data_IF_905790485244
#
_entry.id   IF_905790485244
#
_cell.length_a   1.000
_cell.length_b   1.000
_cell.length_c   1.000
_cell.angle_alpha   90.00
_cell.angle_beta   90.00
_cell.angle_gamma   90.00
#
_symmetry.space_group_name_H-M   'P 1'
#
loop_
_entity.id
_entity.type
_entity.pdbx_description
1 polymer ?
#
# COMPACT_ATOMS: atom_id res chain seq x y z
N UNK A 1 3.36 25.07 0.33
CA UNK A 1 2.12 25.07 -0.40
C UNK A 1 2.62 23.79 -0.24
N UNK A 2 1.87 22.66 -0.26
CA UNK A 2 2.37 20.98 -0.69
C UNK A 2 2.75 21.01 -1.77
N UNK A 3 3.87 20.07 -1.70
CA UNK A 3 4.59 19.69 -2.58
C UNK A 3 3.83 18.31 -3.60
N UNK A 4 2.86 18.03 -3.64
CA UNK A 4 2.00 17.20 -3.84
C UNK A 4 0.78 17.62 -4.94
N UNK A 5 0.53 16.43 -5.85
CA UNK A 5 -0.77 17.11 -6.30
C UNK A 5 -1.83 17.43 -5.64
N UNK A 6 -2.79 18.16 -6.06
CA UNK A 6 -4.02 18.29 -4.97
C UNK A 6 -5.17 16.80 -5.69
N UNK A 7 -5.49 16.42 -4.88
CA UNK A 7 -6.88 15.61 -5.23
C UNK A 7 -7.97 16.20 -6.03
N UNK A 8 -8.02 15.39 -6.65
CA UNK A 8 -9.14 15.46 -8.05
C UNK A 8 -10.37 15.29 -7.67
N UNK A 9 -11.23 14.39 -6.58
CA UNK A 9 -12.27 14.56 -6.32
C UNK A 9 -13.24 15.53 -5.77
N UNK A 10 -14.33 15.38 -5.47
CA UNK A 10 -15.16 16.62 -5.19
C UNK A 10 -15.38 17.03 -3.49
N UNK A 11 -15.13 15.62 -2.73
CA UNK A 11 -15.03 15.99 -1.11
C UNK A 11 -13.26 16.71 -1.17
N UNK A 12 -13.25 17.06 0.05
CA UNK A 12 -12.58 17.75 1.10
C UNK A 12 -12.05 16.76 1.71
N UNK A 13 -11.19 16.18 2.22
CA UNK A 13 -10.21 15.25 3.38
C UNK A 13 -10.01 15.52 4.31
N UNK A 14 -10.76 14.61 5.41
CA UNK A 14 -10.53 14.59 6.93
C UNK A 14 -9.71 13.55 7.38
N UNK A 15 -8.71 13.46 7.75
CA UNK A 15 -7.87 12.19 8.64
C UNK A 15 -8.27 11.99 10.06
N UNK A 16 -7.85 10.67 10.76
CA UNK A 16 -8.04 10.94 11.89
C UNK A 16 -6.52 9.64 12.13
N UNK A 17 -6.06 9.76 13.12
CA UNK A 17 -4.86 9.44 13.68
C UNK A 17 -5.24 8.12 14.84
N UNK A 18 -4.78 6.87 15.00
CA UNK A 18 -5.25 6.35 16.30
C UNK A 18 -4.45 5.02 16.78
N UNK A 19 -4.40 4.47 17.40
CA UNK A 19 -3.38 3.61 17.69
C UNK A 19 -3.94 2.52 18.69
N UNK A 20 -4.18 0.82 18.17
CA UNK A 20 -4.84 0.40 19.08
C UNK A 20 -3.81 -0.63 19.63
N UNK A 21 -3.62 -0.54 20.93
CA UNK A 21 -2.65 -1.11 21.63
C UNK A 21 -2.64 -2.17 22.34
N UNK A 22 -1.24 -2.67 22.73
CA UNK A 22 -1.37 -4.09 23.10
C UNK A 22 -2.64 -5.40 22.48
N UNK A 23 -2.00 -5.53 21.29
CA UNK A 23 -3.09 -6.28 20.70
C UNK A 23 -2.69 -7.57 20.86
N UNK A 24 -1.48 -8.04 20.82
CA UNK A 24 -0.88 -9.25 20.87
C UNK A 24 0.65 -9.30 21.45
N UNK A 25 1.38 -10.03 21.88
CA UNK A 25 2.76 -10.22 22.04
C UNK A 25 3.25 -9.95 20.55
N UNK A 26 4.66 -9.29 20.68
CA UNK A 26 5.00 -8.86 19.48
C UNK A 26 6.40 -10.06 19.30
N UNK A 27 5.95 -10.80 18.24
CA UNK A 27 7.05 -11.68 17.66
C UNK A 27 7.78 -11.42 17.03
N UNK A 28 8.62 -10.24 16.66
CA UNK A 28 9.58 -9.66 16.70
C UNK A 28 10.73 -10.24 17.47
N UNK A 29 10.50 -10.07 18.28
CA UNK A 29 11.46 -10.03 19.98
C UNK A 29 10.68 -10.91 20.62
N UNK A 30 10.44 -12.15 20.42
CA UNK A 30 10.03 -13.40 21.63
C UNK A 30 10.49 -13.50 23.06
N UNK A 31 11.83 -12.79 23.02
CA UNK A 31 12.89 -12.98 24.06
C UNK A 31 12.10 -11.78 25.20
N UNK A 32 11.25 -11.03 24.42
CA UNK A 32 11.20 -9.45 25.10
C UNK A 32 9.73 -9.77 25.59
N UNK A 33 9.31 -8.80 26.44
CA UNK A 33 7.88 -8.84 26.90
C UNK A 33 7.12 -7.57 26.29
N UNK A 34 7.20 -7.22 25.04
CA UNK A 34 6.74 -6.52 24.33
C UNK A 34 5.26 -6.63 23.62
N UNK A 35 4.60 -6.02 23.70
CA UNK A 35 3.42 -6.05 23.11
C UNK A 35 3.10 -4.83 21.83
N UNK A 36 2.54 -5.77 20.76
CA UNK A 36 2.46 -5.15 19.56
C UNK A 36 1.16 -3.63 19.66
N UNK A 37 1.98 -3.35 18.83
CA UNK A 37 0.72 -2.20 18.48
C UNK A 37 0.16 -1.80 16.83
N UNK A 38 -0.78 -1.27 17.02
CA UNK A 38 -1.68 -1.16 15.67
C UNK A 38 -1.66 0.08 15.10
N UNK A 39 -0.71 0.96 14.54
CA UNK A 39 -1.02 2.75 14.44
C UNK A 39 -1.85 2.20 13.53
N UNK A 40 -2.52 3.42 12.88
CA UNK A 40 -3.47 3.36 11.50
C UNK A 40 -4.18 4.87 11.19
N UNK A 41 -4.06 5.55 10.18
CA UNK A 41 -4.45 6.85 9.60
C UNK A 41 -5.69 6.41 8.94
N UNK A 42 -6.88 6.76 8.93
CA UNK A 42 -8.20 6.82 8.44
C UNK A 42 -8.14 8.53 7.39
N UNK A 43 -8.41 8.26 6.63
CA UNK A 43 -9.00 9.58 5.60
C UNK A 43 -10.06 9.00 5.32
N UNK A 44 -11.23 10.28 4.77
CA UNK A 44 -12.43 10.41 4.95
C UNK A 44 -13.07 11.71 4.19
N UNK A 45 -14.06 11.33 3.70
CA UNK A 45 -14.51 13.06 3.17
C UNK A 45 -14.87 13.54 3.68
N UNK A 46 -14.65 14.93 3.94
CA UNK A 46 -15.68 16.04 4.43
C UNK A 46 -16.07 17.22 3.73
N UNK A 47 -17.06 18.10 4.00
CA UNK A 47 -17.38 19.27 3.88
C UNK A 47 -17.43 20.28 4.25
N UNK A 48 -16.18 19.73 5.46
CA UNK A 48 -16.26 21.32 6.77
C UNK A 48 -14.99 21.03 6.98
N UNK A 49 -13.63 22.27 6.40
CA UNK A 49 -12.38 22.20 6.59
C UNK A 49 -11.84 23.58 7.12
N UNK A 50 -12.96 24.79 7.23
CA UNK A 50 -12.28 25.86 7.98
C UNK A 50 -11.92 25.91 9.47
N UNK A 51 -10.72 26.96 9.41
CA UNK A 51 -10.02 26.70 10.69
C UNK A 51 -9.69 25.29 11.43
N UNK A 52 -9.89 24.35 10.30
CA UNK A 52 -8.93 23.17 10.47
C UNK A 52 -7.26 22.96 10.37
N UNK A 53 -6.67 22.33 10.96
CA UNK A 53 -5.14 21.93 10.97
C UNK A 53 -4.77 21.13 9.84
N UNK A 54 -3.95 21.37 8.96
CA UNK A 54 -3.53 20.65 7.60
C UNK A 54 -2.62 19.53 8.51
N UNK A 55 -3.06 18.46 8.00
CA UNK A 55 -2.19 17.17 8.49
C UNK A 55 -0.92 16.87 7.94
N UNK A 56 0.48 16.34 8.22
CA UNK A 56 0.93 16.12 7.65
C UNK A 56 1.56 15.28 6.83
N UNK A 57 1.77 15.17 5.80
CA UNK A 57 2.55 14.06 4.67
C UNK A 57 3.52 12.84 5.05
N UNK A 58 4.15 13.97 5.41
CA UNK A 58 5.72 12.93 6.76
C UNK A 58 5.60 13.44 8.31
N UNK A 59 6.16 12.73 8.50
CA UNK A 59 6.60 13.64 10.12
C UNK A 59 8.14 13.91 10.31
N UNK A 60 8.96 14.12 11.22
CA UNK A 60 10.26 14.36 11.31
C UNK A 60 10.93 12.99 12.01
N UNK A 61 10.39 12.36 12.42
CA UNK A 61 10.58 10.83 12.45
C UNK A 61 10.57 9.74 11.20
N UNK A 62 9.52 10.41 10.55
CA UNK A 62 9.74 9.30 8.96
C UNK A 62 10.51 10.04 8.66
N UNK A 63 10.58 11.25 8.09
CA UNK A 63 11.86 11.25 7.55
C UNK A 63 13.19 11.46 7.55
N UNK A 64 13.45 11.05 9.39
CA UNK A 64 14.64 10.51 9.67
C UNK A 64 14.85 8.80 9.38
N UNK A 65 13.78 8.07 9.70
CA UNK A 65 13.77 6.95 9.46
C UNK A 65 13.99 6.55 8.11
N UNK A 66 13.45 7.69 6.92
CA UNK A 66 13.39 7.10 5.55
C UNK A 66 15.01 7.44 5.42
N UNK A 67 15.15 8.51 5.84
CA UNK A 67 16.87 9.29 5.16
C UNK A 67 17.86 7.84 5.84
N UNK A 68 17.47 7.41 6.93
CA UNK A 68 18.38 5.66 7.55
C UNK A 68 17.93 4.61 6.73
N UNK A 69 17.21 4.74 6.24
CA UNK A 69 16.38 3.39 5.13
C UNK A 69 16.99 3.33 3.64
N UNK A 70 17.12 4.49 3.50
CA UNK A 70 17.15 4.59 1.99
C UNK A 70 18.22 5.62 1.50
N UNK A 71 18.99 6.31 2.66
CA UNK A 71 20.10 6.85 2.19
C UNK A 71 19.79 8.49 1.38
N UNK A 72 18.49 8.70 1.61
CA UNK A 72 18.07 10.00 1.09
C UNK A 72 18.03 10.84 2.02
N UNK A 73 18.71 12.56 1.43
CA UNK A 73 18.91 13.31 2.09
C UNK A 73 17.29 14.43 1.94
N UNK A 74 16.69 13.90 3.27
CA UNK A 74 15.03 14.85 3.67
C UNK A 74 15.82 15.73 4.64
N UNK A 75 15.54 16.99 3.85
CA UNK A 75 15.43 18.32 4.51
C UNK A 75 14.35 18.60 5.17
N UNK A 76 14.04 18.14 6.41
CA UNK A 76 12.63 18.13 7.01
C UNK A 76 12.50 19.68 7.80
N UNK A 77 13.49 20.23 8.20
CA UNK A 77 13.29 21.47 8.69
C UNK A 77 12.78 22.54 7.62
N UNK A 78 13.56 22.05 6.06
CA UNK A 78 13.29 23.38 4.93
C UNK A 78 11.83 22.96 4.74
N UNK A 79 11.18 21.77 4.72
CA UNK A 79 9.85 21.15 3.98
C UNK A 79 8.51 21.63 5.05
N UNK A 80 9.30 21.88 6.12
CA UNK A 80 7.83 21.98 7.59
C UNK A 80 7.86 24.11 7.29
N UNK A 81 9.16 24.24 7.05
CA UNK A 81 9.31 26.12 7.05
C UNK A 81 8.24 26.55 5.67
N UNK A 82 8.67 25.45 4.44
CA UNK A 82 7.79 26.02 3.12
C UNK A 82 6.69 25.12 3.29
N UNK A 83 6.21 24.72 4.13
CA UNK A 83 5.04 23.93 4.36
C UNK A 83 4.73 23.01 3.08
N UNK A 84 6.12 22.29 3.01
CA UNK A 84 5.99 21.48 1.41
C UNK A 84 5.89 19.88 2.43
N UNK A 85 5.69 19.39 3.71
CA UNK A 85 5.68 18.58 4.31
C UNK A 85 3.24 18.31 4.55
N UNK A 86 3.27 19.59 4.43
CA UNK A 86 1.71 19.49 4.30
C UNK A 86 1.22 18.74 3.67
N UNK A 87 0.09 18.17 3.83
CA UNK A 87 -0.90 16.94 3.05
C UNK A 87 -2.10 17.50 2.67
N UNK A 88 -3.43 17.53 1.87
CA UNK A 88 -4.02 17.85 1.38
C UNK A 88 -5.61 17.23 2.09
N UNK A 89 -5.32 16.70 3.67
CA UNK A 89 -5.92 16.29 4.23
C UNK A 89 -6.06 17.20 5.66
N UNK A 90 -6.93 17.19 6.45
CA UNK A 90 -7.69 18.50 7.45
C UNK A 90 -7.98 17.15 9.07
N UNK A 91 -6.92 17.67 10.27
CA UNK A 91 -7.11 16.84 11.21
C UNK A 91 -8.33 16.41 11.93
N UNK A 92 -9.05 15.79 12.20
CA UNK A 92 -10.34 15.48 12.91
C UNK A 92 -11.45 16.48 11.98
N UNK A 93 -11.37 16.39 11.19
CA UNK A 93 -12.74 17.09 9.80
C UNK A 93 -14.10 16.54 10.44
N UNK A 94 -14.96 17.04 10.64
CA UNK A 94 -16.25 16.27 10.89
C UNK A 94 -16.50 15.14 9.16
N UNK A 95 -17.35 14.02 10.06
CA UNK A 95 -17.95 13.61 8.66
C UNK A 95 -19.00 14.21 7.89
N UNK A 96 -19.30 13.74 6.70
CA UNK A 96 -20.79 14.09 5.91
C UNK A 96 -21.84 13.29 6.67
N UNK A 97 -22.50 14.33 7.68
CA UNK A 97 -24.01 13.90 7.78
C UNK A 97 -24.56 12.97 6.86
N UNK A 98 -25.20 11.60 7.07
CA UNK A 98 -26.09 11.42 6.40
C UNK A 98 -25.77 10.28 5.36
N UNK A 99 -24.51 10.26 5.24
CA UNK A 99 -23.81 9.53 4.00
C UNK A 99 -22.73 8.44 4.41
N UNK A 100 -23.15 7.53 3.83
CA UNK A 100 -21.83 6.43 3.78
C UNK A 100 -21.34 6.36 2.60
N UNK A 101 -20.15 5.85 2.85
CA UNK A 101 -18.92 5.58 1.97
C UNK A 101 -17.85 4.29 2.07
N UNK A 102 -17.59 3.65 0.70
CA UNK A 102 -16.81 2.20 0.76
C UNK A 102 -15.43 2.56 1.68
N UNK A 103 -15.30 1.53 2.18
CA UNK A 103 -14.34 0.99 3.06
C UNK A 103 -12.98 0.72 1.99
N UNK A 104 -11.92 1.20 1.96
CA UNK A 104 -10.36 0.63 1.28
C UNK A 104 -9.35 0.29 2.38
N UNK A 105 -8.68 -0.76 2.40
CA UNK A 105 -7.47 -0.70 2.92
C UNK A 105 -6.21 -0.65 2.24
N UNK A 106 -5.39 -0.05 2.96
CA UNK A 106 -3.98 0.13 2.11
C UNK A 106 -3.29 -0.72 3.54
N UNK A 107 -1.94 -1.27 2.71
CA UNK A 107 -0.87 -1.42 3.58
C UNK A 107 0.20 -0.81 3.05
N UNK A 108 1.41 -0.50 3.25
CA UNK A 108 2.87 0.47 3.17
C UNK A 108 3.75 -0.78 2.99
N UNK A 109 4.70 0.05 2.33
CA UNK A 109 6.12 -1.40 1.95
C UNK A 109 6.83 -1.53 2.95
N UNK A 110 7.63 -2.40 2.56
CA UNK A 110 8.71 -2.63 4.32
C UNK A 110 9.55 -1.87 3.84
N UNK A 111 9.25 -1.26 5.16
CA UNK A 111 10.58 0.51 4.71
C UNK A 111 9.87 1.44 4.75
N UNK A 112 8.42 1.52 4.33
CA UNK A 112 7.70 2.66 4.26
C UNK A 112 7.26 2.83 5.42
N UNK A 113 5.91 3.66 5.00
CA UNK A 113 5.35 4.43 6.63
C UNK A 113 4.06 4.52 6.32
N UNK A 114 3.12 4.92 7.31
CA UNK A 114 1.68 5.10 7.21
C UNK A 114 1.61 6.25 5.99
N UNK A 115 2.06 7.16 6.17
CA UNK A 115 1.50 8.43 4.97
C UNK A 115 2.08 7.92 3.63
N UNK A 116 3.18 6.68 3.55
CA UNK A 116 4.20 6.91 2.51
C UNK A 116 3.73 6.72 0.88
N UNK A 117 2.16 6.59 0.84
CA UNK A 117 1.20 7.29 -0.59
C UNK A 117 -0.19 7.98 -0.31
N UNK A 118 -0.01 8.65 0.87
CA UNK A 118 -0.82 9.65 1.06
C UNK A 118 -1.53 10.48 -0.13
N UNK A 119 -1.02 11.13 -1.33
CA UNK A 119 -1.65 11.47 -2.31
C UNK A 119 -2.61 10.63 -3.17
N UNK A 120 -1.97 9.18 -3.17
CA UNK A 120 -2.93 8.64 -3.52
C UNK A 120 -4.52 7.88 -2.58
N UNK A 121 -3.91 7.90 -1.35
CA UNK A 121 -4.83 7.67 -0.41
C UNK A 121 -5.99 8.95 -0.28
N UNK A 122 -5.26 10.01 -0.17
CA UNK A 122 -6.13 10.98 -0.14
C UNK A 122 -7.11 11.19 -1.15
N UNK A 123 -6.42 11.09 -2.92
CA UNK A 123 -7.27 11.02 -4.03
C UNK A 123 -8.51 10.07 -4.04
N UNK A 124 -8.14 8.96 -3.47
CA UNK A 124 -9.79 8.22 -3.41
C UNK A 124 -10.60 8.59 -2.11
N UNK A 125 -9.99 9.14 -1.26
CA UNK A 125 -11.04 9.64 -0.18
C UNK A 125 -11.85 10.84 -0.69
N UNK A 126 -10.95 11.47 -1.33
CA UNK A 126 -11.85 12.84 -2.14
C UNK A 126 -12.44 12.49 -2.99
N UNK A 127 -12.86 10.98 -3.99
CA UNK A 127 -14.17 10.49 -4.45
C UNK A 127 -14.95 9.78 -3.95
N UNK A 128 -14.48 10.19 -2.34
CA UNK A 128 -16.05 9.04 -1.74
C UNK A 128 -15.68 7.74 -1.32
N UNK A 129 -14.22 7.50 -0.62
CA UNK A 129 -14.12 6.24 -0.19
C UNK A 129 -13.50 6.80 1.56
N UNK A 130 -13.97 5.69 2.23
CA UNK A 130 -13.36 5.65 3.73
C UNK A 130 -11.59 4.90 3.18
N UNK A 131 -10.52 5.47 3.47
CA UNK A 131 -9.15 4.55 2.93
C UNK A 131 -8.34 4.53 4.63
N UNK A 132 -8.31 3.62 5.03
CA UNK A 132 -7.75 3.03 6.19
C UNK A 132 -6.28 3.19 5.75
N UNK A 133 -4.86 3.34 6.18
CA UNK A 133 -3.62 3.22 6.18
C UNK A 133 -3.37 2.56 7.34
N UNK A 134 -2.61 0.88 7.79
CA UNK A 134 -2.44 0.34 8.42
C UNK A 134 -1.06 0.51 8.92
N UNK A 135 -0.50 0.49 9.98
CA UNK A 135 1.23 0.84 10.03
C UNK A 135 1.80 -0.45 10.69
N UNK A 136 3.07 -0.52 10.63
CA UNK A 136 3.52 -1.97 10.87
C UNK A 136 4.76 -1.65 11.65
N UNK A 137 5.04 -1.30 12.96
CA UNK A 137 6.38 -0.82 13.45
C UNK A 137 7.14 -1.82 13.46
N UNK A 138 8.42 -1.41 13.89
CA UNK A 138 9.77 -2.07 13.76
C UNK A 138 10.02 -2.10 12.05
N UNK A 139 8.86 -2.22 11.17
CA UNK A 139 9.13 -2.84 10.00
C UNK A 139 8.70 -1.95 8.89
N UNK A 140 8.42 -0.61 9.42
CA UNK A 140 8.23 0.83 8.77
C UNK A 140 9.68 1.35 8.93
N UNK A 141 9.90 2.67 8.54
CA UNK A 141 11.21 3.48 8.50
C UNK A 141 11.35 4.05 9.84
N UNK A 142 9.70 4.46 9.95
CA UNK A 142 9.11 4.88 11.07
C UNK A 142 7.76 4.81 11.79
N UNK A 143 7.54 5.10 12.46
CA UNK A 143 5.72 4.73 12.93
C UNK A 143 5.66 5.30 14.42
N UNK A 144 4.53 6.45 14.57
CA UNK A 144 4.37 7.62 15.33
C UNK A 144 2.97 6.96 15.63
N UNK A 145 3.25 7.04 17.34
CA UNK A 145 1.53 6.33 18.09
C UNK A 145 1.09 7.96 18.51
N UNK A 146 -0.43 7.56 18.61
CA UNK A 146 -0.65 8.65 19.29
C UNK A 146 -0.81 9.22 20.59
N UNK A 147 0.02 8.46 21.19
CA UNK A 147 0.52 9.20 22.56
C UNK A 147 1.82 9.94 22.36
N UNK A 148 2.39 9.95 20.90
CA UNK A 148 3.43 10.83 20.74
C UNK A 148 4.52 10.24 21.46
N UNK A 149 4.83 8.76 21.47
CA UNK A 149 5.93 8.19 21.04
C UNK A 149 5.94 7.77 19.84
N UNK A 150 7.19 7.36 19.43
CA UNK A 150 7.60 6.69 18.24
C UNK A 150 8.76 5.28 18.26
N UNK A 151 8.48 4.81 17.31
CA UNK A 151 9.14 4.01 16.54
C UNK A 151 9.85 3.55 15.50
N UNK A 152 11.39 3.39 15.41
CA UNK A 152 11.95 3.26 14.09
C UNK A 152 12.30 2.18 13.78
N UNK A 153 12.56 2.01 12.54
CA UNK A 153 13.05 0.79 11.69
C UNK A 153 14.13 0.03 12.78
N UNK A 154 13.53 -1.05 12.84
CA UNK A 154 15.53 -1.80 13.35
C UNK A 154 15.87 -2.05 12.30
N UNK A 155 17.25 -1.72 11.53
CA UNK A 155 17.76 -2.80 10.62
C UNK A 155 17.85 -4.08 10.67
N UNK A 156 18.17 -4.47 11.82
CA UNK A 156 18.91 -5.69 11.84
C UNK A 156 17.51 -6.84 11.55
N UNK A 157 16.75 -6.31 11.49
CA UNK A 157 15.55 -6.92 10.53
C UNK A 157 15.95 -7.28 8.82
N UNK A 158 16.86 -6.58 8.35
CA UNK A 158 16.95 -6.32 7.01
C UNK A 158 17.90 -7.90 6.75
N UNK A 159 18.88 -8.01 7.13
CA UNK A 159 19.40 -9.39 7.25
C UNK A 159 18.90 -10.40 7.42
N UNK A 160 17.55 -10.62 8.34
CA UNK A 160 16.26 -11.53 8.10
C UNK A 160 15.86 -11.66 6.76
N UNK A 161 15.51 -10.96 5.99
CA UNK A 161 14.54 -10.48 4.81
C UNK A 161 15.00 -11.86 3.96
N UNK A 162 16.35 -12.27 3.55
CA UNK A 162 16.96 -13.54 3.01
C UNK A 162 17.45 -14.11 3.59
N UNK A 163 17.71 -15.69 4.04
CA UNK A 163 18.28 -16.08 4.43
C UNK A 163 18.84 -17.52 3.37
N UNK A 164 20.38 -17.60 3.12
CA UNK A 164 21.64 -16.75 4.07
C UNK A 164 21.24 -15.55 2.93
N UNK A 165 21.84 -14.41 3.69
CA UNK A 165 20.83 -12.96 3.04
C UNK A 165 21.74 -12.75 1.91
N UNK A 166 23.39 -13.03 1.76
CA UNK A 166 24.09 -12.57 0.32
C UNK A 166 23.13 -13.61 -0.47
N UNK A 167 22.96 -14.96 -0.45
CA UNK A 167 22.61 -16.25 -1.80
C UNK A 167 21.50 -15.58 -1.86
N UNK A 168 20.30 -14.96 -0.59
CA UNK A 168 19.45 -14.45 -1.51
C UNK A 168 18.85 -13.08 -1.73
N UNK A 169 19.76 -11.92 -1.95
CA UNK A 169 19.99 -11.06 -2.46
C UNK A 169 21.15 -11.56 -4.41
N UNK A 170 21.66 -12.41 -4.54
CA UNK A 170 22.19 -12.89 -5.38
C UNK A 170 21.19 -13.55 -6.45
N UNK A 171 20.06 -14.18 -5.54
CA UNK A 171 19.00 -15.00 -6.24
C UNK A 171 17.97 -13.97 -6.73
N UNK A 172 17.43 -13.27 -6.10
CA UNK A 172 16.70 -11.50 -6.46
C UNK A 172 17.41 -11.63 -7.32
N UNK A 173 18.64 -10.75 -7.41
CA UNK A 173 19.03 -9.97 -9.00
C UNK A 173 18.95 -11.09 -10.36
N UNK A 174 19.08 -12.69 -9.83
CA UNK A 174 19.14 -13.55 -11.37
C UNK A 174 17.30 -13.46 -11.44
N UNK A 175 16.58 -13.72 -10.58
CA UNK A 175 15.13 -13.54 -10.62
C UNK A 175 14.45 -12.59 -11.41
N UNK A 176 14.64 -11.29 -10.91
CA UNK A 176 14.45 -10.04 -12.27
C UNK A 176 15.28 -10.16 -13.23
N UNK A 177 16.11 -10.85 -13.61
CA UNK A 177 16.19 -10.99 -15.31
C UNK A 177 16.02 -12.33 -15.74
N UNK A 178 15.35 -13.28 -15.35
CA UNK A 178 14.49 -14.67 -15.79
C UNK A 178 13.70 -14.04 -16.58
N UNK A 179 13.65 -14.93 -17.69
CA UNK A 179 12.83 -14.72 -18.61
C UNK A 179 12.04 -16.18 -19.40
N UNK A 180 11.08 -16.56 -19.33
CA UNK A 180 10.45 -17.43 -19.21
C UNK A 180 8.73 -17.18 -19.70
N UNK A 181 7.91 -18.16 -19.70
CA UNK A 181 6.52 -18.15 -19.39
C UNK A 181 6.18 -17.53 -18.16
N UNK A 182 4.85 -17.21 -18.11
CA UNK A 182 4.26 -16.77 -16.87
C UNK A 182 4.38 -18.06 -15.58
N UNK A 183 3.79 -19.21 -15.84
CA UNK A 183 4.08 -20.57 -15.34
C UNK A 183 5.58 -20.54 -14.62
N UNK A 184 6.93 -20.55 -15.59
CA UNK A 184 8.49 -20.96 -15.20
C UNK A 184 8.73 -19.71 -14.32
N UNK A 185 7.92 -18.05 -14.87
CA UNK A 185 7.97 -17.04 -13.38
C UNK A 185 7.45 -17.45 -11.91
N UNK A 186 6.46 -17.46 -12.06
CA UNK A 186 6.08 -18.14 -10.67
C UNK A 186 6.58 -19.21 -10.14
N UNK A 187 6.52 -20.28 -10.93
CA UNK A 187 7.63 -21.36 -10.23
C UNK A 187 8.41 -20.76 -9.68
N UNK A 188 9.23 -20.67 -10.19
CA UNK A 188 11.07 -19.75 -10.11
C UNK A 188 10.67 -18.51 -9.26
N UNK A 189 10.11 -17.58 -8.67
CA UNK A 189 9.49 -17.13 -7.93
C UNK A 189 9.48 -17.80 -6.65
N UNK A 190 8.16 -18.96 -6.94
CA UNK A 190 7.98 -19.77 -5.26
C UNK A 190 8.98 -20.74 -4.79
N UNK A 191 9.84 -20.85 -5.53
CA UNK A 191 11.41 -21.87 -5.59
C UNK A 191 12.30 -20.67 -5.36
N UNK A 192 12.48 -19.94 -5.03
CA UNK A 192 13.25 -18.38 -4.32
C UNK A 192 12.91 -17.93 -2.83
N UNK A 193 11.34 -17.56 -3.17
CA UNK A 193 10.59 -17.26 -1.40
C UNK A 193 10.58 -18.67 -0.71
N UNK A 194 10.81 -20.06 -1.01
CA UNK A 194 10.73 -21.03 -0.10
C UNK A 194 12.31 -21.22 0.48
N UNK A 195 13.19 -20.47 -0.51
CA UNK A 195 14.18 -20.88 0.01
C UNK A 195 15.20 -19.98 0.13
N UNK A 196 14.84 -18.62 0.27
CA UNK A 196 15.34 -17.69 0.75
C UNK A 196 14.60 -16.47 1.81
N UNK A 197 13.42 -16.27 1.42
CA UNK A 197 12.76 -15.60 1.98
C UNK A 197 11.22 -15.83 3.14
N UNK A 198 11.83 -17.42 4.24
CA UNK A 198 10.99 -17.44 4.86
C UNK A 198 10.26 -16.19 5.98
N UNK A 199 11.42 -15.79 5.99
CA UNK A 199 11.30 -14.12 7.18
C UNK A 199 10.00 -13.81 6.54
N UNK A 200 10.43 -12.93 5.25
CA UNK A 200 9.06 -11.62 4.54
C UNK A 200 7.72 -12.88 4.26
N UNK A 201 7.33 -13.97 4.28
CA UNK A 201 6.45 -14.79 4.30
C UNK A 201 5.62 -14.79 5.51
N UNK A 202 6.14 -15.35 6.76
CA UNK A 202 5.76 -14.69 7.65
C UNK A 202 5.15 -13.48 8.11
N UNK A 203 6.09 -12.35 7.63
CA UNK A 203 5.47 -10.90 7.84
C UNK A 203 4.09 -10.48 7.48
N UNK A 204 3.66 -11.07 6.03
CA UNK A 204 2.68 -11.19 5.30
C UNK A 204 1.33 -11.69 6.21
N UNK A 205 1.75 -12.75 6.87
CA UNK A 205 0.37 -13.25 7.89
C UNK A 205 0.41 -12.34 8.81
N UNK A 206 1.45 -11.61 9.89
CA UNK A 206 1.44 -10.65 10.93
C UNK A 206 0.76 -9.75 10.64
N UNK A 207 1.12 -9.05 9.21
CA UNK A 207 0.49 -7.94 8.56
C UNK A 207 -1.25 -8.23 8.45
N UNK A 208 -1.27 -8.96 8.00
CA UNK A 208 -2.95 -9.87 7.86
C UNK A 208 -3.52 -9.22 9.37
N UNK A 209 -2.91 -10.25 10.34
CA UNK A 209 -3.60 -10.10 11.51
C UNK A 209 -3.73 -8.47 11.97
N UNK A 210 -2.42 -7.35 11.66
CA UNK A 210 -2.14 -6.28 11.85
C UNK A 210 -3.35 -5.53 11.16
N UNK A 211 -3.84 -5.65 9.90
CA UNK A 211 -4.76 -4.78 9.08
C UNK A 211 -6.42 -5.42 9.51
N UNK A 212 -6.67 -6.91 9.87
CA UNK A 212 -8.06 -7.29 10.39
C UNK A 212 -8.11 -6.06 11.59
N UNK A 213 -7.40 -6.17 12.82
CA UNK A 213 -7.43 -5.59 13.89
C UNK A 213 -7.66 -4.31 13.76
N UNK A 214 -7.04 -3.16 12.78
CA UNK A 214 -7.28 -2.20 12.62
C UNK A 214 -8.98 -2.01 11.87
N UNK A 215 -9.34 -3.04 11.02
CA UNK A 215 -10.62 -3.12 10.38
C UNK A 215 -11.70 -2.72 11.22
N UNK A 216 -11.98 -3.87 12.38
CA UNK A 216 -12.39 -4.28 13.36
C UNK A 216 -12.31 -2.98 14.01
N UNK A 217 -11.20 -2.31 14.66
CA UNK A 217 -11.61 -1.09 15.34
C UNK A 217 -12.76 -0.46 14.40
N UNK A 218 -12.07 -0.08 12.83
CA UNK A 218 -13.00 1.06 12.11
C UNK A 218 -14.67 1.14 12.46
N UNK A 219 -14.69 -0.71 11.97
CA UNK A 219 -16.18 -1.15 11.91
C UNK A 219 -16.83 -0.87 13.56
N UNK A 220 -15.79 -1.24 14.35
CA UNK A 220 -16.59 -0.78 15.97
C UNK A 220 -16.64 0.55 16.23
N UNK A 221 -15.97 1.66 15.91
CA UNK A 221 -16.32 2.61 16.12
C UNK A 221 -16.97 4.01 15.04
N UNK A 222 -16.65 3.15 13.80
CA UNK A 222 -17.61 3.92 12.27
C UNK A 222 -18.42 3.56 11.08
N UNK A 223 -18.87 2.19 11.74
CA UNK A 223 -20.18 1.91 11.25
C UNK A 223 -21.13 2.45 10.92
N UNK A 224 -21.45 3.69 11.02
CA UNK A 224 -22.90 4.26 11.03
C UNK A 224 -21.99 5.48 9.42
N UNK A 225 -20.53 5.30 9.26
CA UNK A 225 -20.43 6.43 8.27
C UNK A 225 -19.57 5.62 7.35
N UNK A 226 -19.30 4.25 7.34
CA UNK A 226 -19.39 3.24 6.42
C UNK A 226 -20.19 2.29 5.69
N UNK A 227 -19.95 2.51 4.33
CA UNK A 227 -20.94 1.51 3.59
C UNK A 227 -19.98 0.18 3.37
N UNK A 228 -20.43 -1.28 3.95
CA UNK A 228 -20.16 -2.01 4.07
C UNK A 228 -20.72 -3.47 3.11
N UNK A 229 -21.56 -2.32 2.17
CA UNK A 229 -22.74 -3.33 1.29
C UNK A 229 -22.56 -4.24 0.53
N UNK A 230 -20.77 -3.46 -0.04
CA UNK A 230 -20.24 -4.20 -1.50
C UNK A 230 -18.80 -4.93 -1.04
N UNK A 231 -18.82 -5.38 0.45
CA UNK A 231 -17.42 -5.55 1.03
C UNK A 231 -16.44 -4.75 1.34
N UNK A 232 -15.27 -4.87 1.32
CA UNK A 232 -13.88 -3.74 1.60
C UNK A 232 -12.86 -4.23 0.43
N UNK A 233 -12.35 -2.95 -0.07
CA UNK A 233 -11.53 -3.47 -1.10
C UNK A 233 -10.30 -3.23 -0.16
N UNK A 234 -8.98 -3.87 -0.64
CA UNK A 234 -8.01 -3.61 -0.59
C UNK A 234 -6.55 -3.49 -1.50
N UNK A 235 -5.60 -2.75 -0.88
CA UNK A 235 -4.63 -2.97 -1.44
C UNK A 235 -3.22 -2.37 -0.65
N UNK A 236 -2.23 -2.50 -1.72
CA UNK A 236 -0.59 -1.76 -0.93
C UNK A 236 0.47 -1.89 -1.90
N UNK A 237 1.36 -1.74 -1.31
CA UNK A 237 2.84 -1.07 -2.07
C UNK A 237 3.76 -2.15 -1.43
N UNK A 238 4.32 -2.86 -2.14
CA UNK A 238 5.57 -3.81 -2.11
C UNK A 238 5.00 -4.73 -1.23
N UNK A 239 5.63 -5.23 0.11
CA UNK A 239 4.89 -6.34 0.58
C UNK A 239 3.69 -6.36 1.18
N UNK A 240 3.17 -4.42 1.37
CA UNK A 240 1.78 -4.30 1.83
C UNK A 240 0.72 -4.76 0.05
N UNK A 241 1.60 -5.16 -0.99
CA UNK A 241 1.13 -5.45 -1.92
C UNK A 241 0.51 -7.12 -1.55
N UNK A 242 1.47 -7.84 -1.46
CA UNK A 242 1.33 -9.41 -0.98
C UNK A 242 0.07 -9.79 0.23
N UNK A 243 0.13 -8.53 1.05
CA UNK A 243 -0.88 -8.90 2.37
C UNK A 243 -2.08 -8.64 1.66
N UNK A 244 -2.53 -7.56 0.77
CA UNK A 244 -3.40 -7.80 0.00
C UNK A 244 -4.22 -8.42 -0.99
N UNK A 245 -3.17 -9.70 -1.91
CA UNK A 245 -3.02 -9.93 -2.56
C UNK A 245 -3.41 -11.76 -1.85
N UNK A 246 -3.25 -11.72 -0.02
CA UNK A 246 -3.50 -12.98 0.52
C UNK A 246 -4.78 -12.41 0.71
N UNK A 247 -5.01 -11.44 1.41
CA UNK A 247 -6.52 -11.13 1.92
C UNK A 247 -7.35 -11.19 0.93
N UNK A 248 -7.31 -11.12 -0.30
CA UNK A 248 -8.18 -11.49 -1.67
C UNK A 248 -8.51 -13.05 -1.25
N UNK A 249 -7.28 -13.66 -1.17
CA UNK A 249 -7.27 -15.02 -1.09
C UNK A 249 -7.96 -15.92 -0.12
N UNK A 250 -7.68 -15.33 1.78
CA UNK A 250 -8.37 -16.18 2.70
C UNK A 250 -9.30 -15.89 3.16
N UNK A 251 -9.81 -14.41 3.05
CA UNK A 251 -10.48 -13.56 3.71
C UNK A 251 -12.27 -12.99 2.92
N UNK A 252 -13.16 -13.47 3.10
CA UNK A 252 -14.04 -12.75 2.33
C UNK A 252 -15.17 -12.14 3.09
N UNK A 253 -14.48 -11.38 3.91
CA UNK A 253 -14.88 -9.63 3.78
C UNK A 253 -14.16 -8.70 2.85
N UNK A 254 -13.10 -8.73 2.05
CA UNK A 254 -12.31 -8.35 1.14
C UNK A 254 -12.99 -8.23 -0.32
N UNK A 255 -13.38 -8.12 -0.98
CA UNK A 255 -13.97 -8.19 -2.46
C UNK A 255 -13.32 -7.67 -3.68
N UNK A 256 -12.49 -7.33 -3.59
CA UNK A 256 -11.50 -7.01 -4.34
C UNK A 256 -10.12 -6.29 -4.16
N UNK A 257 -8.89 -6.51 -4.38
CA UNK A 257 -7.55 -5.63 -4.30
C UNK A 257 -7.06 -5.63 -5.30
N UNK A 258 -5.79 -4.98 -4.80
CA UNK A 258 -4.47 -4.27 -5.80
C UNK A 258 -3.07 -4.71 -5.40
N UNK A 259 -2.27 -5.06 -6.42
CA UNK A 259 -0.60 -5.33 -5.71
C UNK A 259 -0.23 -4.27 -6.83
N UNK A 260 0.47 -3.34 -5.61
CA UNK A 260 1.41 -2.00 -6.22
C UNK A 260 2.99 -2.70 -6.28
N UNK A 261 3.28 -3.45 -7.22
CA UNK A 261 4.66 -3.55 -7.57
C UNK A 261 5.40 -4.45 -6.54
N UNK A 262 5.10 -4.86 -5.88
CA UNK A 262 4.63 -6.08 -4.83
C UNK A 262 5.27 -7.61 -5.08
N UNK A 263 6.52 -8.41 -4.44
CA UNK A 263 6.68 -9.79 -5.03
C UNK A 263 5.61 -10.49 -4.16
N UNK A 264 4.96 -11.38 -4.35
CA UNK A 264 3.50 -12.31 -3.81
C UNK A 264 4.27 -13.27 -2.82
N UNK A 265 4.83 -12.75 -1.53
CA UNK A 265 5.47 -13.74 -0.72
C UNK A 265 4.42 -14.09 -0.06
N UNK A 266 4.68 -15.21 0.09
CA UNK A 266 3.19 -16.14 1.56
C UNK A 266 2.92 -17.50 0.65
N UNK A 267 2.37 -18.11 1.63
CA UNK A 267 2.02 -19.87 1.29
C UNK A 267 1.04 -19.30 0.56
N UNK A 268 0.64 -19.56 -0.76
CA UNK A 268 -0.84 -19.31 -1.44
C UNK A 268 -0.89 -20.49 -2.80
N UNK A 269 -0.16 -22.03 -2.32
CA UNK A 269 0.09 -22.69 -2.87
C UNK A 269 -1.84 -23.98 -2.59
N UNK A 270 -2.06 -24.19 -4.27
CA UNK A 270 -3.46 -24.51 -4.07
C UNK A 270 -4.70 -23.46 -4.33
N UNK A 271 -4.55 -22.19 -4.24
CA UNK A 271 -5.12 -21.14 -3.56
C UNK A 271 -5.63 -20.76 -5.06
N UNK A 272 -6.98 -20.22 -5.48
CA UNK A 272 -7.16 -19.40 -6.35
C UNK A 272 -8.44 -18.22 -5.70
N UNK A 273 -7.49 -17.16 -6.40
CA UNK A 273 -8.70 -16.04 -6.36
C UNK A 273 -9.55 -15.59 -7.48
N UNK A 274 -10.91 -15.87 -6.81
CA UNK A 274 -12.09 -15.62 -7.01
C UNK A 274 -12.32 -14.15 -7.23
N UNK A 275 -11.52 -13.15 -6.72
CA UNK A 275 -11.82 -11.80 -6.54
C UNK A 275 -11.35 -10.78 -7.79
N UNK A 276 -11.93 -9.92 -7.96
CA UNK A 276 -11.15 -9.03 -8.78
C UNK A 276 -9.82 -8.29 -8.56
N UNK A 277 -8.66 -8.39 -9.22
CA UNK A 277 -7.81 -7.87 -8.74
C UNK A 277 -6.63 -7.49 -9.90
N UNK A 278 -6.26 -6.11 -9.75
CA UNK A 278 -5.10 -5.33 -10.46
C UNK A 278 -3.89 -5.50 -9.71
N UNK A 279 -2.65 -5.62 -10.72
CA UNK A 279 -1.66 -6.03 -10.39
C UNK A 279 -0.94 -4.93 -11.15
N UNK A 280 -0.23 -3.51 -10.52
CA UNK A 280 0.21 -2.48 -11.02
C UNK A 280 1.84 -3.08 -10.56
N UNK A 281 2.54 -2.97 -12.04
CA UNK A 281 3.70 -3.22 -11.77
C UNK A 281 4.50 -2.46 -12.59
N UNK A 282 6.04 -1.79 -12.37
CA UNK A 282 6.87 -1.66 -13.24
C UNK A 282 7.99 -2.98 -13.72
N UNK A 283 8.72 -2.71 -14.83
CA UNK A 283 8.83 -4.07 -15.54
C UNK A 283 10.22 -4.46 -15.13
N UNK A 284 10.72 -4.40 -14.08
CA UNK A 284 11.57 -4.81 -13.16
C UNK A 284 11.10 -6.19 -12.45
N UNK A 285 9.83 -5.67 -12.24
CA UNK A 285 9.01 -6.86 -11.31
C UNK A 285 8.27 -7.68 -11.83
N UNK A 286 7.98 -7.71 -12.61
CA UNK A 286 6.76 -8.36 -13.69
C UNK A 286 6.90 -10.05 -13.55
N UNK A 287 8.34 -10.43 -13.09
CA UNK A 287 8.85 -11.82 -12.76
C UNK A 287 8.17 -12.41 -11.69
N UNK A 288 8.26 -11.41 -10.86
CA UNK A 288 7.51 -11.62 -9.15
C UNK A 288 6.25 -11.77 -8.63
N UNK A 289 5.73 -11.40 -9.98
CA UNK A 289 4.05 -11.21 -9.67
C UNK A 289 3.50 -11.99 -10.59
N UNK A 290 3.53 -12.73 -11.07
CA UNK A 290 3.42 -13.88 -12.38
C UNK A 290 2.15 -14.50 -12.00
N UNK A 291 2.14 -14.95 -10.99
CA UNK A 291 1.36 -15.74 -10.23
C UNK A 291 -0.07 -15.06 -10.18
N UNK A 292 -0.49 -14.17 -10.18
CA UNK A 292 -1.71 -13.19 -9.98
C UNK A 292 -2.56 -13.15 -11.24
N UNK A 293 -1.58 -13.79 -12.20
CA UNK A 293 -2.51 -14.00 -13.62
C UNK A 293 -2.62 -15.50 -14.47
N UNK A 294 -2.35 -16.53 -13.09
CA UNK A 294 -2.06 -17.60 -13.34
C UNK A 294 -3.52 -18.92 -12.61
N UNK A 295 -3.89 -18.18 -11.68
CA UNK A 295 -4.48 -19.26 -10.90
C UNK A 295 -6.16 -18.33 -10.26
N UNK A 296 -7.03 -17.97 -11.16
CA UNK A 296 -8.41 -16.70 -11.12
C UNK A 296 -9.34 -17.15 -11.86
N UNK A 297 -10.77 -16.80 -11.15
CA UNK A 297 -12.16 -17.38 -11.35
C UNK A 297 -12.92 -15.98 -11.52
N UNK A 298 -12.00 -14.75 -11.45
CA UNK A 298 -12.36 -13.46 -11.14
C UNK A 298 -11.70 -12.75 -12.30
N UNK A 299 -11.95 -11.72 -12.83
CA UNK A 299 -11.31 -10.64 -13.69
C UNK A 299 -9.63 -10.31 -13.09
N UNK A 300 -8.24 -10.81 -13.56
CA UNK A 300 -7.49 -9.48 -13.12
C UNK A 300 -6.94 -8.74 -13.92
N UNK A 301 -6.50 -7.40 -13.82
CA UNK A 301 -5.79 -6.59 -14.30
C UNK A 301 -4.44 -6.22 -14.25
N UNK A 302 -3.71 -6.39 -15.63
CA UNK A 302 -2.66 -6.02 -15.45
C UNK A 302 -2.09 -4.58 -15.96
N UNK A 303 -1.60 -3.67 -15.11
CA UNK A 303 -1.18 -2.25 -15.42
C UNK A 303 0.46 -2.25 -15.00
N UNK A 304 1.37 -1.90 -16.43
CA UNK A 304 2.21 -2.15 -16.08
C UNK A 304 2.88 -0.65 -17.21
N UNK A 305 3.68 0.04 -15.97
CA UNK A 305 3.92 1.20 -15.84
C UNK A 305 5.50 1.30 -17.02
N UNK A 306 5.32 2.22 -17.80
CA UNK A 306 6.54 2.25 -18.21
C UNK A 306 7.55 3.48 -17.55
N UNK A 307 8.89 3.55 -17.45
CA UNK A 307 10.09 4.59 -17.25
C UNK A 307 9.74 4.49 -15.44
N UNK A 308 8.98 3.44 -15.04
CA UNK A 308 8.79 4.12 -13.49
C UNK A 308 10.22 2.69 -12.78
N UNK A 309 10.45 3.00 -11.31
CA UNK A 309 11.15 1.87 -10.30
C UNK A 309 10.28 1.99 -9.59
N UNK A 310 10.88 0.75 -8.72
CA UNK A 310 10.11 0.43 -7.65
C UNK A 310 9.50 1.37 -6.02
N UNK A 311 10.42 1.99 -5.82
CA UNK A 311 10.08 3.07 -5.00
C UNK A 311 9.32 4.57 -5.29
N UNK A 312 9.43 4.58 -7.07
CA UNK A 312 8.40 5.81 -7.43
C UNK A 312 6.61 5.64 -6.71
N UNK A 313 6.16 4.01 -7.05
CA UNK A 313 5.27 3.98 -6.75
C UNK A 313 4.55 4.50 -5.17
N UNK A 314 5.59 5.58 -4.63
CA UNK A 314 5.09 6.41 -3.18
C UNK A 314 5.06 7.61 -3.66
N UNK A 315 4.90 8.27 -2.31
CA UNK A 315 4.97 9.70 -2.21
C UNK A 315 6.54 10.42 -2.77
N UNK A 316 7.31 9.32 -2.43
CA UNK A 316 8.73 9.20 -2.48
C UNK A 316 9.38 9.76 -3.99
N UNK A 317 8.32 9.53 -4.95
CA UNK A 317 8.93 9.72 -5.96
C UNK A 317 8.68 11.67 -6.72
N UNK A 318 8.14 12.27 -5.84
CA UNK A 318 8.18 13.79 -5.77
C UNK A 318 9.28 13.95 -4.67
N UNK A 319 10.13 13.17 -4.08
CA UNK A 319 11.13 13.81 -3.32
C UNK A 319 12.57 13.02 -3.79
N UNK A 320 12.83 12.10 -4.66
CA UNK A 320 13.81 11.56 -5.50
C UNK A 320 14.17 12.35 -6.89
N UNK A 321 14.95 12.82 -7.42
CA UNK A 321 15.23 13.11 -8.64
C UNK A 321 15.37 11.98 -9.31
N UNK A 322 14.33 12.14 -10.74
CA UNK A 322 14.27 11.49 -11.64
C UNK A 322 15.85 10.64 -11.88
N UNK A 323 15.68 9.65 -12.62
CA UNK A 323 16.67 8.69 -12.79
C UNK A 323 16.95 6.83 -12.22
N UNK A 324 18.00 6.56 -11.84
CA UNK A 324 17.90 4.85 -11.35
C UNK A 324 17.35 4.53 -10.23
N UNK A 325 17.15 5.57 -9.33
CA UNK A 325 16.05 4.81 -8.02
C UNK A 325 14.43 5.17 -8.34
N UNK A 326 14.14 6.17 -9.36
CA UNK A 326 13.06 6.79 -9.49
C UNK A 326 12.36 6.66 -10.67
N UNK A 327 13.38 5.82 -12.06
CA UNK A 327 12.31 6.33 -13.02
C UNK A 327 13.03 7.44 -13.70
N UNK A 328 12.18 7.36 -15.14
CA UNK A 328 12.52 9.02 -15.72
C UNK A 328 10.63 9.28 -15.85
N UNK A 329 10.12 8.85 -15.87
CA UNK A 329 8.28 9.16 -16.03
C UNK A 329 8.36 10.78 -14.95
N UNK A 330 7.62 11.55 -15.23
CA UNK A 330 7.00 12.71 -14.78
C UNK A 330 6.48 12.34 -12.94
N UNK A 331 6.55 13.14 -11.88
CA UNK A 331 6.17 12.71 -10.79
C UNK A 331 4.52 12.41 -11.02
N UNK A 332 4.34 13.58 -11.50
CA UNK A 332 2.44 14.26 -11.46
C UNK A 332 1.91 13.21 -12.58
N UNK A 333 2.19 12.92 -13.58
CA UNK A 333 2.08 11.96 -14.70
C UNK A 333 1.82 10.15 -14.16
N UNK A 334 2.73 10.13 -13.78
CA UNK A 334 2.57 9.30 -12.53
C UNK A 334 1.41 8.67 -11.50
N UNK A 335 1.67 9.73 -11.13
CA UNK A 335 0.41 9.73 -9.88
C UNK A 335 -1.18 9.91 -10.69
N UNK A 336 -1.67 10.70 -11.20
CA UNK A 336 -2.32 10.80 -12.33
C UNK A 336 -3.04 9.38 -12.52
N UNK A 337 -2.03 8.50 -12.94
CA UNK A 337 -2.39 7.49 -14.04
C UNK A 337 -2.58 6.20 -13.07
N UNK A 338 -1.65 6.35 -11.55
CA UNK A 338 -2.02 5.68 -10.75
C UNK A 338 -3.74 6.17 -9.81
N UNK A 339 -3.94 7.10 -9.52
CA UNK A 339 -5.28 7.73 -9.26
C UNK A 339 -5.96 7.33 -10.21
N UNK A 340 -6.16 7.16 -11.22
CA UNK A 340 -7.37 7.44 -12.11
C UNK A 340 -7.19 5.55 -12.31
N UNK A 341 -6.76 4.81 -12.40
CA UNK A 341 -6.21 3.17 -12.55
C UNK A 341 -6.98 2.74 -11.12
N UNK A 342 -6.62 3.51 -9.99
CA UNK A 342 -7.61 2.73 -8.29
C UNK A 342 -9.16 3.39 -8.82
N UNK A 343 -9.47 4.62 -9.17
CA UNK A 343 -10.82 4.89 -9.33
C UNK A 343 -11.19 4.17 -9.88
N UNK A 344 -10.99 4.17 -11.59
CA UNK A 344 -11.74 3.14 -12.09
C UNK A 344 -12.00 1.72 -11.80
N UNK A 345 -10.70 0.83 -10.83
CA UNK A 345 -11.04 -0.42 -10.55
C UNK A 345 -12.09 -0.42 -9.27
N UNK A 346 -11.53 0.39 -8.15
CA UNK A 346 -12.68 0.66 -6.74
C UNK A 346 -14.36 0.87 -7.33
N UNK A 347 -14.39 2.26 -8.28
CA UNK A 347 -15.44 2.46 -8.35
C UNK A 347 -16.74 1.31 -9.42
N UNK A 348 -15.54 0.93 -9.98
CA UNK A 348 -16.17 -0.81 -10.32
C UNK A 348 -16.62 -1.83 -9.18
N UNK A 349 -15.61 -2.21 -8.49
CA UNK A 349 -15.60 -3.21 -7.51
C UNK A 349 -16.63 -2.61 -6.45
N UNK A 350 -16.41 -1.66 -5.47
CA UNK A 350 -17.21 -1.33 -4.42
C UNK A 350 -18.72 -0.21 -4.75
N UNK A 351 -18.28 0.57 -5.43
CA UNK A 351 -19.70 1.29 -6.07
C UNK A 351 -20.53 0.66 -6.86
N UNK A 352 -19.87 -0.34 -7.31
CA UNK A 352 -20.98 -0.76 -9.02
C UNK A 352 -21.43 -0.04 -9.99
N UNK A 353 -20.84 1.75 -9.88
CA UNK A 353 -20.92 2.42 -10.94
C UNK A 353 -20.67 2.13 -12.64
N UNK A 354 -20.29 0.45 -12.63
CA UNK A 354 -19.90 0.51 -14.11
C UNK A 354 -19.58 -1.15 -13.87
N UNK A 355 -19.96 -2.15 -14.87
CA UNK A 355 -19.32 -3.69 -14.74
C UNK A 355 -18.03 -3.61 -15.15
N UNK A 356 -17.57 -3.27 -15.76
CA UNK A 356 -15.94 -3.44 -15.74
C UNK A 356 -15.20 -1.55 -15.43
N UNK A 357 -14.32 -1.94 -15.71
CA UNK A 357 -13.11 -0.64 -15.32
C UNK A 357 -12.57 -0.40 -16.62
N UNK A 358 -12.35 0.92 -16.62
CA UNK A 358 -12.22 1.46 -18.00
C UNK A 358 -10.87 1.82 -17.83
N UNK A 359 -10.24 1.02 -17.81
CA UNK A 359 -8.49 1.01 -18.04
C UNK A 359 -8.08 0.62 -19.37
N UNK A 360 -7.00 1.71 -19.66
CA UNK A 360 -6.55 1.88 -21.54
C UNK A 360 -5.18 2.10 -21.34
N UNK A 361 -4.58 1.27 -22.13
CA UNK A 361 -3.11 1.29 -22.58
C UNK A 361 -3.34 3.44 -23.28
N UNK A 362 -1.42 3.79 -22.63
CA UNK A 362 -1.38 5.00 -23.88
C UNK A 362 0.00 4.80 -23.56
N UNK A 363 0.80 6.45 -23.58
CA UNK A 363 2.39 5.88 -23.55
C UNK A 363 2.89 5.77 -22.29
N UNK A 364 2.10 5.87 -21.19
CA UNK A 364 2.62 5.58 -19.76
C UNK A 364 2.41 4.54 -19.51
N UNK A 365 1.30 3.63 -19.60
CA UNK A 365 0.75 2.63 -19.22
C UNK A 365 0.60 1.35 -20.09
N UNK A 366 0.61 0.03 -20.03
CA UNK A 366 0.06 -1.01 -20.85
C UNK A 366 -1.29 -2.05 -20.26
N UNK A 367 -2.31 -1.75 -20.49
CA UNK A 367 -2.84 -2.45 -19.73
C UNK A 367 -3.47 -4.02 -20.23
N UNK A 368 -3.45 -5.01 -19.28
CA UNK A 368 -3.85 -6.10 -20.12
C UNK A 368 -4.66 -6.83 -19.05
N UNK A 369 -6.16 -7.18 -19.74
CA UNK A 369 -7.33 -8.01 -19.40
C UNK A 369 -6.82 -9.57 -19.04
N UNK A 370 -6.67 -10.06 -18.20
CA UNK A 370 -6.97 -11.38 -18.11
C UNK A 370 -8.23 -11.95 -17.59
N UNK A 371 -8.78 -12.90 -18.52
CA UNK A 371 -10.50 -13.26 -18.21
C UNK A 371 -10.64 -14.13 -17.06
N UNK A 372 -11.13 -14.42 -16.73
CA UNK A 372 -11.57 -15.96 -16.04
C UNK A 372 -10.88 -17.23 -16.89
N UNK A 373 -10.14 -18.37 -16.11
CA UNK A 373 -10.79 -19.29 -16.79
C UNK A 373 -11.49 -19.99 -16.68
N UNK A 374 -12.66 -20.38 -17.86
CA UNK A 374 -13.86 -21.16 -17.75
C UNK A 374 -13.65 -22.47 -17.28
#
# INVERSE_FOLDING_TARGET
>A
MSKYPKPTGKYKVGTRTFTIYNTRKEDLYPEKDLMRHVPARLYYPTDKTEGLERAKSITRTEAEGIKKAFMIPLNYDKMEETGENLSESFINAPFIADKKFPLIVFNHGYFSYIEGNSFLLIDLASHGYFVLSVGHPYEGAATDFDDGTSQLLDKSLTKKMYNPYLGGLIAALKLTKFKGTMEEQAEHFEQFQNKYCGFLKTRVDEWITDTNIAVDHVRGNFEDQIDFTNGIGCFGHSQGGAVAYKLCLTDDNYTCGANIDGGLFGDHNGMTNNKPFMQISCSDNENIVAKVYLNHTAPVYKVLFRDMKHVAFSDMKHNIPSGMLAGKLDADIAHEHMCRSFLEFFDCCLKKTKDTPDLKSDNVITVTEFAPDV
#
